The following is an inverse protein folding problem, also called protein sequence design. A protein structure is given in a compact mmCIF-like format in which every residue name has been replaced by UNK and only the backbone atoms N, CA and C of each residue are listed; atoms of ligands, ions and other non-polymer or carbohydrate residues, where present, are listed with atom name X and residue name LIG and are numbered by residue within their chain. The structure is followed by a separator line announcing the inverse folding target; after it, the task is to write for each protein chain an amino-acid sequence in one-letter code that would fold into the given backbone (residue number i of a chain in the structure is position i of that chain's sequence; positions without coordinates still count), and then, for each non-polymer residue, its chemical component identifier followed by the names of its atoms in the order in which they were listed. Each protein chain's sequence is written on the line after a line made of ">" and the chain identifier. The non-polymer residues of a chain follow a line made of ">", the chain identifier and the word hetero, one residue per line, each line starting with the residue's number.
data_IF_195559976793
#
_entry.id   IF_195559976793
#
_cell.length_a   1.000
_cell.length_b   1.000
_cell.length_c   1.000
_cell.angle_alpha   90.00
_cell.angle_beta   90.00
_cell.angle_gamma   90.00
#
_symmetry.space_group_name_H-M   'P 1'
#
loop_
_entity.id
_entity.type
_entity.pdbx_description
1 polymer ?
#
# COMPACT_ATOMS: atom_id res chain seq x y z
N UNK A 1 -34.71 13.99 -30.14
CA UNK A 1 -34.94 14.76 -29.16
C UNK A 1 -34.47 14.87 -27.93
N UNK A 2 -33.58 15.59 -27.23
CA UNK A 2 -32.86 15.43 -26.44
C UNK A 2 -33.78 15.26 -24.94
N UNK A 3 -33.42 14.76 -23.79
CA UNK A 3 -33.84 14.43 -22.74
C UNK A 3 -32.90 14.68 -21.51
N UNK A 4 -33.20 15.94 -21.33
CA UNK A 4 -32.30 15.88 -19.76
C UNK A 4 -32.89 15.58 -18.31
N UNK A 5 -32.50 14.77 -17.58
CA UNK A 5 -32.33 14.19 -16.22
C UNK A 5 -31.95 15.53 -15.12
N UNK A 6 -32.55 16.40 -14.59
CA UNK A 6 -32.13 16.96 -13.70
C UNK A 6 -31.98 16.29 -12.38
N UNK A 7 -31.36 16.19 -11.39
CA UNK A 7 -30.98 15.62 -10.59
C UNK A 7 -30.95 16.81 -9.43
N UNK A 8 -31.46 16.38 -8.34
CA UNK A 8 -31.54 17.65 -7.26
C UNK A 8 -31.12 16.86 -6.03
N UNK A 9 -29.59 18.01 -5.20
CA UNK A 9 -29.21 17.38 -4.38
C UNK A 9 -29.84 18.08 -3.33
N UNK A 10 -30.31 17.35 -2.45
CA UNK A 10 -30.74 18.37 -0.73
C UNK A 10 -29.55 18.18 0.18
N UNK A 11 -28.94 19.56 0.29
CA UNK A 11 -27.77 19.54 1.59
C UNK A 11 -28.55 19.88 2.91
N UNK A 12 -28.64 18.59 3.64
CA UNK A 12 -28.75 19.03 5.34
C UNK A 12 -27.87 19.09 5.55
N UNK A 13 -28.09 20.67 6.30
CA UNK A 13 -26.93 20.83 7.13
C UNK A 13 -27.90 20.09 8.78
N UNK A 14 -26.85 19.65 9.76
CA UNK A 14 -27.13 18.75 11.45
C UNK A 14 -26.00 20.51 11.91
N UNK A 15 -26.57 21.26 12.19
CA UNK A 15 -25.95 22.17 13.44
C UNK A 15 -26.71 21.37 14.66
N UNK A 16 -25.81 21.71 15.60
CA UNK A 16 -25.48 22.51 17.39
C UNK A 16 -26.13 21.36 18.12
N UNK A 17 -25.54 20.60 18.89
CA UNK A 17 -25.99 21.19 20.61
C UNK A 17 -24.60 20.92 21.15
N UNK A 18 -24.21 22.26 22.29
CA UNK A 18 -23.25 22.29 23.40
C UNK A 18 -24.04 22.02 24.25
N UNK A 19 -23.02 21.31 25.16
CA UNK A 19 -23.28 21.35 26.77
C UNK A 19 -23.29 19.96 28.02
N UNK A 20 -22.33 20.16 28.76
CA UNK A 20 -22.48 19.49 29.77
C UNK A 20 -21.51 19.96 30.53
N UNK A 21 -21.55 21.02 30.93
CA UNK A 21 -21.11 20.91 32.98
C UNK A 21 -19.73 20.83 33.53
N UNK A 22 -18.63 21.62 34.38
CA UNK A 22 -18.01 21.21 35.10
C UNK A 22 -18.51 21.37 36.40
N UNK A 23 -18.24 20.58 37.48
CA UNK A 23 -18.32 20.30 38.07
C UNK A 23 -17.23 19.99 39.06
N UNK A 24 -16.42 20.65 39.81
CA UNK A 24 -15.55 20.52 40.72
C UNK A 24 -15.90 20.15 42.33
N UNK A 25 -15.77 18.71 42.59
CA UNK A 25 -15.34 19.12 43.75
C UNK A 25 -14.32 17.84 44.41
N UNK A 26 -13.45 18.17 45.19
CA UNK A 26 -12.43 17.90 45.69
C UNK A 26 -13.25 17.88 47.69
N UNK A 27 -12.41 17.43 48.54
CA UNK A 27 -11.60 16.41 48.80
C UNK A 27 -11.80 15.51 49.86
N UNK A 28 -11.12 14.27 49.67
CA UNK A 28 -10.63 13.93 50.95
C UNK A 28 -10.92 12.54 51.85
N UNK A 29 -10.01 11.97 52.65
CA UNK A 29 -9.95 11.09 53.06
C UNK A 29 -9.50 9.52 53.03
N UNK A 30 -8.12 9.18 52.92
CA UNK A 30 -7.78 8.14 54.02
C UNK A 30 -8.14 6.75 54.17
N UNK A 31 -7.29 5.29 53.90
CA UNK A 31 -7.48 4.30 54.45
C UNK A 31 -6.13 3.41 54.08
N UNK A 32 -5.45 3.07 54.77
CA UNK A 32 -3.81 2.10 54.62
C UNK A 32 -4.75 0.99 53.97
N UNK A 33 -3.55 0.57 53.15
CA UNK A 33 -3.94 -1.01 52.82
C UNK A 33 -2.13 -1.39 53.37
N UNK A 34 -2.52 -2.37 54.57
CA UNK A 34 -1.20 -3.02 54.75
C UNK A 34 -0.93 -3.92 53.88
N UNK A 35 0.20 -4.51 53.49
CA UNK A 35 0.88 -5.61 52.90
C UNK A 35 -0.14 -7.09 52.95
N UNK A 36 0.18 -7.35 51.52
CA UNK A 36 -0.05 -8.82 51.25
C UNK A 36 1.54 -8.80 50.08
N UNK A 37 2.20 -9.38 50.63
CA UNK A 37 3.04 -9.59 49.50
C UNK A 37 3.45 -10.75 48.45
N UNK A 38 2.22 -11.24 47.76
CA UNK A 38 1.86 -12.34 46.57
C UNK A 38 3.53 -11.75 46.26
N UNK A 39 4.56 -12.94 46.42
CA UNK A 39 5.49 -13.23 45.55
C UNK A 39 4.60 -13.97 44.06
N UNK A 40 4.24 -13.43 43.52
CA UNK A 40 4.12 -13.99 42.10
C UNK A 40 5.49 -14.43 41.46
N UNK A 41 5.35 -15.88 41.35
CA UNK A 41 6.55 -16.31 41.24
C UNK A 41 6.47 -16.26 39.50
N UNK A 42 7.26 -14.95 38.55
CA UNK A 42 7.08 -14.82 37.36
C UNK A 42 8.39 -15.66 36.72
N UNK A 43 8.03 -16.91 36.63
CA UNK A 43 8.83 -17.45 35.89
C UNK A 43 8.32 -17.40 34.25
N UNK A 44 9.00 -15.94 33.62
CA UNK A 44 8.58 -15.94 32.83
C UNK A 44 8.90 -16.94 31.74
N UNK A 45 7.74 -17.08 30.90
CA UNK A 45 7.57 -18.64 29.65
C UNK A 45 8.28 -18.18 28.79
N UNK A 46 9.49 -18.78 28.24
CA UNK A 46 9.94 -18.56 26.95
C UNK A 46 10.58 -17.53 26.04
N UNK A 47 12.37 -17.05 26.33
CA UNK A 47 12.58 -16.87 25.77
C UNK A 47 12.46 -17.29 23.63
N UNK A 48 10.91 -16.55 23.55
CA UNK A 48 10.32 -16.13 22.19
C UNK A 48 11.99 -15.94 21.76
N UNK A 49 12.67 -16.42 20.98
CA UNK A 49 13.80 -16.11 19.84
C UNK A 49 12.80 -15.15 18.84
N UNK A 50 13.11 -13.81 19.21
CA UNK A 50 12.71 -12.98 18.34
C UNK A 50 13.63 -13.42 16.71
N UNK A 51 12.78 -13.95 16.15
CA UNK A 51 13.01 -14.57 14.78
C UNK A 51 13.17 -13.05 14.23
N UNK A 52 14.29 -12.42 13.84
CA UNK A 52 14.28 -11.49 12.84
C UNK A 52 12.89 -11.85 11.98
N UNK A 53 12.12 -10.94 11.89
CA UNK A 53 10.73 -11.20 11.11
C UNK A 53 11.34 -11.41 9.73
N UNK A 54 10.86 -12.58 8.69
CA UNK A 54 11.74 -12.87 7.11
C UNK A 54 11.45 -11.48 6.38
N UNK A 55 12.53 -11.43 6.07
CA UNK A 55 13.07 -10.33 4.71
C UNK A 55 12.77 -11.03 3.45
N UNK A 56 12.05 -10.29 2.17
CA UNK A 56 11.54 -11.08 0.97
C UNK A 56 12.17 -10.20 0.28
N UNK A 57 12.41 -10.64 -0.65
CA UNK A 57 13.28 -10.15 -2.32
C UNK A 57 13.17 -11.00 -3.52
N UNK A 58 12.09 -10.29 -4.23
CA UNK A 58 11.92 -10.84 -5.64
C UNK A 58 12.76 -9.58 -6.44
N UNK A 59 12.93 -10.18 -8.00
CA UNK A 59 13.12 -9.37 -8.98
C UNK A 59 11.49 -9.62 -9.70
N UNK A 60 11.32 -8.14 -10.42
CA UNK A 60 10.12 -8.04 -11.39
C UNK A 60 10.84 -7.55 -13.05
N UNK A 61 9.88 -8.15 -13.88
CA UNK A 61 10.29 -7.79 -14.79
C UNK A 61 8.77 -6.98 -15.30
N UNK A 62 8.57 -6.03 -16.06
CA UNK A 62 7.09 -5.55 -16.35
C UNK A 62 7.16 -4.81 -17.44
N UNK A 63 5.90 -4.82 -17.80
CA UNK A 63 5.12 -3.77 -19.18
C UNK A 63 3.69 -3.36 -18.67
N UNK A 64 4.13 -2.03 -19.44
CA UNK A 64 2.93 -1.03 -19.61
C UNK A 64 1.23 -1.60 -20.02
N UNK A 65 0.64 -1.81 -19.08
CA UNK A 65 -1.00 -2.10 -19.19
C UNK A 65 -1.47 -1.22 -19.36
N UNK A 66 -1.15 -0.08 -18.81
CA UNK A 66 -2.10 1.63 -18.60
C UNK A 66 -2.89 1.74 -20.19
N UNK A 67 -2.38 1.11 -21.11
CA UNK A 67 -2.77 1.46 -22.58
C UNK A 67 -4.60 0.50 -23.01
N UNK A 68 -5.08 -0.34 -21.71
CA UNK A 68 -5.74 -1.10 -21.79
C UNK A 68 -7.38 -0.26 -21.52
N UNK A 69 -6.92 0.12 -20.69
CA UNK A 69 -7.91 0.83 -19.75
C UNK A 69 -8.39 0.06 -18.85
N UNK A 70 -7.69 -0.68 -18.30
CA UNK A 70 -8.68 -1.60 -17.22
C UNK A 70 -8.33 -0.86 -16.10
N UNK A 71 -9.80 -1.09 -14.97
CA UNK A 71 -9.74 -0.36 -13.92
C UNK A 71 -10.62 -1.56 -12.80
N UNK A 72 -10.07 -0.92 -11.93
CA UNK A 72 -10.57 -2.31 -10.44
C UNK A 72 -12.03 -1.34 -9.80
N UNK A 73 -12.58 -1.86 -8.83
CA UNK A 73 -14.00 -1.75 -8.30
C UNK A 73 -13.56 -0.27 -7.95
N UNK A 74 -12.40 0.40 -7.32
CA UNK A 74 -12.24 1.77 -6.92
C UNK A 74 -12.09 3.16 -7.93
N UNK A 75 -11.90 2.27 -9.27
CA UNK A 75 -11.45 2.88 -10.38
C UNK A 75 -10.18 3.29 -10.97
N UNK A 76 -9.33 2.68 -9.62
CA UNK A 76 -7.94 2.96 -10.43
C UNK A 76 -7.37 2.59 -11.16
N UNK A 77 -6.64 2.96 -12.31
CA UNK A 77 -5.99 1.79 -13.74
C UNK A 77 -5.26 1.34 -13.76
N UNK A 78 -4.83 -0.23 -13.67
CA UNK A 78 -3.91 -0.86 -14.12
C UNK A 78 -2.83 -0.15 -14.78
N UNK A 79 -1.78 -0.23 -14.17
CA UNK A 79 -0.53 0.49 -15.35
C UNK A 79 0.49 -0.26 -15.64
N UNK A 80 0.90 -1.06 -14.29
CA UNK A 80 2.26 -2.08 -14.94
C UNK A 80 1.51 -2.90 -14.57
N UNK A 81 1.93 -4.30 -15.06
CA UNK A 81 1.71 -6.04 -14.82
C UNK A 81 3.39 -6.42 -14.75
N UNK A 82 3.33 -7.06 -14.40
CA UNK A 82 4.98 -7.79 -13.90
C UNK A 82 4.60 -9.41 -13.84
N UNK A 83 6.09 -10.10 -14.23
CA UNK A 83 6.45 -11.31 -13.27
C UNK A 83 7.43 -11.23 -12.48
N UNK A 84 6.80 -11.76 -11.31
CA UNK A 84 7.89 -11.86 -10.03
C UNK A 84 8.45 -12.86 -9.69
N UNK A 85 9.76 -12.87 -9.54
CA UNK A 85 10.72 -13.93 -9.29
C UNK A 85 11.17 -14.14 -8.17
N UNK A 86 11.78 -15.07 -7.40
CA UNK A 86 12.71 -15.14 -6.36
C UNK A 86 11.68 -15.95 -5.56
N UNK A 87 11.61 -15.07 -4.21
CA UNK A 87 11.46 -15.50 -2.55
C UNK A 87 10.07 -15.49 -2.65
N UNK A 88 9.02 -14.80 -4.43
CA UNK A 88 7.98 -15.27 -4.22
C UNK A 88 7.81 -15.27 -5.46
N UNK A 89 6.41 -15.56 -6.41
CA UNK A 89 6.69 -16.56 -7.66
C UNK A 89 5.70 -15.99 -8.06
N UNK A 90 5.01 -15.55 -9.23
CA UNK A 90 3.80 -14.88 -9.68
C UNK A 90 3.83 -13.75 -10.55
N UNK A 91 2.48 -13.31 -10.70
CA UNK A 91 2.37 -12.00 -11.27
C UNK A 91 1.60 -10.88 -10.78
N UNK A 92 2.38 -9.59 -10.79
CA UNK A 92 2.23 -8.35 -9.59
C UNK A 92 1.79 -7.11 -10.03
N UNK A 93 0.61 -6.80 -10.10
CA UNK A 93 -0.10 -5.56 -10.71
C UNK A 93 0.04 -4.43 -9.70
N UNK A 94 0.16 -3.20 -10.41
CA UNK A 94 -0.43 -2.19 -9.79
C UNK A 94 -1.48 -1.20 -10.23
N UNK A 95 -1.86 -1.16 -9.42
CA UNK A 95 -3.59 0.32 -9.77
C UNK A 95 -2.62 1.67 -9.57
N UNK A 96 -3.03 1.96 -10.24
CA UNK A 96 -3.16 3.85 -9.66
C UNK A 96 -4.05 4.68 -9.84
N UNK A 97 -3.61 5.80 -8.83
CA UNK A 97 -5.19 6.68 -8.98
C UNK A 97 -5.23 7.19 -10.34
N UNK A 98 -6.38 8.00 -10.57
CA UNK A 98 -6.32 8.54 -11.93
C UNK A 98 -5.71 9.50 -12.30
N UNK A 99 -5.01 9.58 -12.81
CA UNK A 99 -4.17 10.96 -13.23
C UNK A 99 -2.84 10.51 -12.63
N UNK A 100 -2.78 9.51 -11.55
CA UNK A 100 -1.25 8.91 -11.38
C UNK A 100 -0.06 8.00 -11.95
N UNK A 101 -0.65 7.53 -13.11
CA UNK A 101 0.21 7.09 -14.02
C UNK A 101 1.78 7.89 -14.78
N UNK A 102 2.55 7.22 -15.18
CA UNK A 102 3.69 8.02 -16.01
C UNK A 102 2.79 9.05 -17.27
N UNK A 103 3.73 9.92 -17.91
CA UNK A 103 3.34 10.65 -18.64
C UNK A 103 3.34 10.29 -19.89
N UNK A 104 2.71 10.53 -21.06
CA UNK A 104 2.96 9.92 -22.17
C UNK A 104 3.80 10.83 -23.43
N UNK A 105 4.87 11.14 -22.54
CA UNK A 105 5.85 12.11 -23.50
C UNK A 105 7.07 12.03 -22.95
N UNK A 106 7.43 10.75 -23.61
CA UNK A 106 9.42 10.75 -23.63
C UNK A 106 9.83 11.53 -23.81
N UNK A 107 9.79 12.75 -25.06
CA UNK A 107 10.47 13.69 -25.73
C UNK A 107 11.12 14.67 -24.24
N UNK A 108 10.14 14.73 -22.99
CA UNK A 108 10.55 16.13 -22.18
C UNK A 108 11.40 15.08 -20.97
N UNK A 109 11.95 16.01 -20.26
CA UNK A 109 12.54 15.17 -18.87
C UNK A 109 11.14 15.55 -17.86
N UNK A 110 11.05 14.42 -17.04
CA UNK A 110 9.79 14.34 -16.39
C UNK A 110 9.57 13.75 -15.25
N UNK A 111 9.11 14.40 -14.00
CA UNK A 111 9.28 13.74 -12.88
C UNK A 111 7.84 13.48 -12.72
N UNK A 112 6.94 12.17 -12.65
CA UNK A 112 5.84 12.28 -11.76
C UNK A 112 5.41 11.63 -10.61
N UNK A 113 5.17 11.77 -9.82
CA UNK A 113 4.37 11.34 -8.06
C UNK A 113 3.42 10.50 -8.73
N UNK A 114 3.39 9.11 -8.23
CA UNK A 114 2.35 8.24 -8.13
C UNK A 114 1.61 8.04 -6.66
N UNK A 115 0.77 7.38 -6.72
CA UNK A 115 -0.18 6.54 -5.60
C UNK A 115 -0.58 5.29 -5.76
N UNK A 116 -0.72 3.97 -5.76
CA UNK A 116 -0.95 2.93 -6.04
C UNK A 116 -1.22 2.03 -4.92
N UNK A 117 -2.47 1.18 -5.31
CA UNK A 117 -2.43 -0.36 -4.78
C UNK A 117 -1.26 -1.45 -5.84
N UNK A 118 -0.92 -1.80 -5.06
CA UNK A 118 -0.28 -3.12 -5.54
C UNK A 118 -0.57 -4.73 -5.38
N UNK A 119 -0.34 -5.53 -6.07
CA UNK A 119 -1.07 -6.80 -5.68
C UNK A 119 -0.04 -8.02 -6.60
N UNK A 120 -0.30 -9.03 -5.76
CA UNK A 120 1.13 -10.10 -6.02
C UNK A 120 -0.04 -11.26 -5.87
N UNK A 121 -0.01 -12.25 -7.16
CA UNK A 121 -1.28 -13.30 -7.30
C UNK A 121 0.07 -14.56 -7.85
N UNK A 122 -0.47 -15.62 -7.35
CA UNK A 122 0.37 -17.05 -7.55
C UNK A 122 0.15 -17.23 -9.19
N UNK A 123 1.30 -17.66 -10.36
CA UNK A 123 1.27 -17.74 -11.01
C UNK A 123 0.14 -18.14 -12.21
N UNK A 124 -1.02 -18.77 -11.28
CA UNK A 124 -1.89 -18.95 -12.20
C UNK A 124 -3.18 -17.96 -11.94
N UNK A 125 -2.88 -16.97 -11.34
CA UNK A 125 -3.95 -15.65 -11.24
C UNK A 125 -5.19 -16.00 -9.92
N UNK A 126 -5.16 -17.09 -9.54
CA UNK A 126 -6.02 -17.66 -8.83
C UNK A 126 -5.91 -17.10 -6.85
N UNK A 127 -5.47 -16.94 -6.81
CA UNK A 127 -4.84 -16.82 -5.43
C UNK A 127 -4.11 -15.30 -5.20
N UNK A 128 -4.50 -14.05 -4.60
CA UNK A 128 -3.72 -13.04 -3.59
C UNK A 128 -2.95 -13.31 -2.75
N UNK A 129 -2.00 -13.20 -3.21
CA UNK A 129 -0.46 -13.13 -2.16
C UNK A 129 -0.46 -12.62 -1.08
N UNK A 130 -0.50 -11.94 -1.47
CA UNK A 130 -0.12 -10.32 -1.24
C UNK A 130 -0.52 -9.20 -2.20
N UNK A 131 -1.58 -7.77 -0.79
CA UNK A 131 -1.55 -6.62 -1.37
C UNK A 131 -0.77 -5.62 -0.80
N UNK A 132 -0.91 -4.27 -0.79
CA UNK A 132 -0.80 -3.44 -0.97
C UNK A 132 -0.80 -1.61 -0.98
N UNK A 133 -0.36 -1.04 -0.27
CA UNK A 133 -0.04 0.05 -0.91
C UNK A 133 1.43 0.61 -0.89
N UNK A 134 1.72 1.44 -1.93
CA UNK A 134 2.51 2.12 -2.37
C UNK A 134 2.13 3.29 -2.86
N UNK A 135 3.26 4.64 -2.70
CA UNK A 135 3.68 5.91 -3.34
C UNK A 135 5.35 6.11 -3.65
N UNK A 136 5.34 6.82 -4.69
CA UNK A 136 6.90 6.81 -5.48
C UNK A 136 6.46 7.99 -6.56
N UNK A 137 8.11 7.71 -7.17
CA UNK A 137 8.12 8.53 -7.99
C UNK A 137 8.92 8.28 -9.40
N UNK A 138 8.34 8.52 -10.34
CA UNK A 138 8.68 7.95 -11.77
C UNK A 138 9.62 8.86 -12.32
N UNK A 139 10.92 8.65 -12.29
CA UNK A 139 11.49 10.25 -13.07
C UNK A 139 12.30 9.26 -14.69
N UNK A 140 12.20 10.53 -15.27
CA UNK A 140 12.11 10.22 -16.91
C UNK A 140 13.36 11.25 -17.41
N UNK A 141 14.72 10.81 -17.31
CA UNK A 141 15.23 11.83 -18.17
C UNK A 141 15.35 12.11 -19.64
N UNK A 142 15.76 12.83 -20.20
CA UNK A 142 15.79 13.05 -21.85
C UNK A 142 16.38 12.43 -22.36
N UNK A 143 15.50 11.52 -23.48
CA UNK A 143 15.89 10.67 -24.25
C UNK A 143 17.10 9.38 -23.48
N UNK A 144 16.55 9.05 -22.63
CA UNK A 144 17.13 8.16 -21.53
C UNK A 144 16.24 6.86 -21.15
N UNK A 145 16.33 5.95 -20.50
CA UNK A 145 15.59 5.20 -19.71
C UNK A 145 15.30 6.19 -18.59
N UNK A 146 14.21 5.50 -18.00
CA UNK A 146 14.27 6.17 -16.94
C UNK A 146 13.88 4.99 -15.17
N UNK A 147 13.72 5.75 -14.33
CA UNK A 147 13.91 5.36 -12.89
C UNK A 147 12.57 5.15 -12.07
N UNK A 148 11.56 4.16 -11.94
CA UNK A 148 10.88 3.93 -10.84
C UNK A 148 10.96 3.69 -9.33
N UNK A 149 10.53 3.98 -8.49
CA UNK A 149 11.04 4.09 -7.43
C UNK A 149 9.82 4.65 -6.22
N UNK A 150 9.89 3.21 -5.92
CA UNK A 150 8.56 3.17 -5.14
C UNK A 150 8.74 2.61 -3.35
N UNK A 151 7.74 3.13 -2.67
CA UNK A 151 8.23 2.59 -1.17
C UNK A 151 6.10 2.47 -0.69
N UNK A 152 5.88 1.73 0.12
CA UNK A 152 4.81 1.51 0.63
C UNK A 152 4.69 0.36 1.97
N UNK A 153 3.89 -0.25 2.10
CA UNK A 153 3.13 -1.07 2.69
C UNK A 153 2.75 -2.35 2.59
N UNK A 154 2.78 -3.38 3.21
CA UNK A 154 1.76 -4.41 2.79
C UNK A 154 0.36 -4.20 3.78
N UNK A 155 -0.54 -4.18 2.94
CA UNK A 155 -1.89 -4.13 4.07
C UNK A 155 -2.93 -5.15 4.02
N UNK A 156 -3.07 -6.59 3.06
CA UNK A 156 -3.45 -7.55 2.95
C UNK A 156 -2.75 -8.92 2.52
N UNK A 157 -3.14 -10.11 3.10
CA UNK A 157 -1.94 -11.39 2.83
C UNK A 157 -2.77 -12.57 3.14
N UNK A 158 -2.69 -13.39 1.85
CA UNK A 158 -3.30 -14.58 2.05
C UNK A 158 -2.61 -15.40 3.86
N UNK A 159 -3.13 -16.39 3.72
CA UNK A 159 -3.06 -16.85 5.69
C UNK A 159 -1.25 -17.51 5.16
N UNK A 160 -0.63 -18.04 4.72
CA UNK A 160 0.69 -18.34 4.43
C UNK A 160 1.80 -17.04 4.36
N UNK A 161 1.18 -16.00 4.41
CA UNK A 161 1.66 -14.52 4.06
C UNK A 161 1.25 -14.06 5.11
N UNK A 162 0.72 -14.36 6.38
CA UNK A 162 0.28 -13.59 7.50
C UNK A 162 1.59 -12.68 8.00
N UNK A 163 2.57 -12.98 8.22
CA UNK A 163 3.56 -12.33 8.64
C UNK A 163 4.33 -11.35 8.20
N UNK A 164 4.04 -11.35 6.78
CA UNK A 164 4.15 -9.86 6.32
C UNK A 164 3.11 -8.99 6.16
N UNK A 165 2.33 -9.10 6.87
CA UNK A 165 0.97 -7.99 6.68
C UNK A 165 1.75 -6.40 7.71
N UNK A 166 1.72 -5.30 7.18
CA UNK A 166 1.85 -4.06 7.99
C UNK A 166 3.87 -3.53 7.69
N UNK A 167 4.06 -4.91 6.98
CA UNK A 167 5.70 -4.87 6.77
C UNK A 167 5.84 -3.69 5.72
N UNK A 168 6.86 -2.83 5.85
CA UNK A 168 7.26 -1.93 4.50
C UNK A 168 7.79 -2.58 3.51
N UNK A 169 7.37 -1.65 2.37
CA UNK A 169 7.94 -2.73 0.96
C UNK A 169 8.98 -1.62 0.55
N UNK A 170 9.75 -2.03 -0.56
CA UNK A 170 10.46 -1.31 -1.71
C UNK A 170 10.56 -1.77 -2.91
N UNK A 171 9.93 -1.02 -4.05
CA UNK A 171 9.56 -1.24 -5.40
C UNK A 171 10.61 -0.47 -6.07
N UNK A 172 10.42 -1.41 -7.64
CA UNK A 172 11.00 0.18 -8.30
C UNK A 172 12.43 -1.06 -9.67
N UNK A 173 12.85 0.16 -10.07
CA UNK A 173 14.20 -0.29 -11.30
C UNK A 173 14.28 0.33 -12.49
N UNK A 174 14.68 0.07 -13.45
CA UNK A 174 14.69 0.81 -14.71
C UNK A 174 13.61 0.37 -15.60
N UNK A 175 12.93 2.03 -16.21
CA UNK A 175 12.04 1.79 -16.88
C UNK A 175 12.09 1.84 -18.61
N UNK A 176 12.40 1.42 -19.80
CA UNK A 176 12.21 1.12 -20.90
C UNK A 176 10.82 2.05 -21.25
N UNK A 177 11.31 3.35 -21.94
CA UNK A 177 10.37 4.09 -22.66
C UNK A 177 9.85 4.07 -23.74
N UNK A 178 10.74 3.22 -24.63
CA UNK A 178 10.65 2.65 -25.93
C UNK A 178 8.97 2.13 -25.91
N UNK A 179 8.26 2.05 -26.93
CA UNK A 179 6.83 1.68 -26.47
C UNK A 179 6.53 0.05 -27.72
N UNK A 180 6.13 -0.93 -26.75
CA UNK A 180 5.36 -0.78 -25.46
C UNK A 180 6.57 -0.75 -23.91
N UNK A 181 5.65 0.37 -23.13
CA UNK A 181 7.07 0.38 -22.35
C UNK A 181 6.79 -0.37 -21.26
N UNK A 182 8.30 -0.64 -20.68
CA UNK A 182 8.38 -2.09 -20.19
C UNK A 182 9.63 -1.73 -18.83
N UNK A 183 9.94 -2.77 -17.73
CA UNK A 183 11.46 -2.57 -17.16
C UNK A 183 11.38 -3.96 -16.39
N UNK A 184 12.88 -3.51 -15.79
CA UNK A 184 12.85 -4.59 -14.69
C UNK A 184 13.37 -3.97 -13.01
N UNK A 185 13.40 -4.60 -12.45
CA UNK A 185 13.46 -3.76 -10.81
C UNK A 185 13.58 -5.25 -9.90
N UNK A 186 13.21 -4.26 -8.29
CA UNK A 186 12.89 -5.50 -7.15
C UNK A 186 11.81 -4.83 -6.42
N UNK A 187 11.22 -5.67 -5.95
CA UNK A 187 10.31 -5.68 -4.88
C UNK A 187 10.80 -6.74 -3.58
N UNK A 188 10.78 -5.56 -2.72
CA UNK A 188 11.49 -5.82 -0.93
C UNK A 188 10.10 -6.19 -0.27
N UNK A 189 10.46 -6.59 0.98
CA UNK A 189 9.89 -6.68 2.17
C UNK A 189 10.74 -6.59 3.48
N UNK A 190 10.39 -5.27 4.49
CA UNK A 190 11.59 -5.35 5.28
C UNK A 190 10.95 -5.17 6.84
#
# INVERSE_FOLDING_TARGET
>A
MKRLISVSIICSLFLLSLGCEDSAIAPDANQGASELSLQFNQQSPDLLHTRSAPSLQSTIEYVFAGHLGITDSEGRLLVWEAEIHGDLEGTMKWWFVPGGGPPNRPEEAHTGFYEARWEVWNAEETVLMLAGKSSGVTALPKGKDGIWNGHGMVTETHTDYEAWNGRRIKEGGNVNFEFPYSGEGTFRIN
#
